data_IF_116694916657
#
_entry.id   IF_116694916657
#
_cell.length_a   1.000
_cell.length_b   1.000
_cell.length_c   1.000
_cell.angle_alpha   90.00
_cell.angle_beta   90.00
_cell.angle_gamma   90.00
#
_symmetry.space_group_name_H-M   'P 1'
#
loop_
_entity.id
_entity.type
_entity.pdbx_description
1 polymer ?
#
# COMPACT_ATOMS: atom_id res chain seq x y z
N UNK A 1 -6.44 -11.93 28.10
CA UNK A 1 -5.34 -10.50 27.64
C UNK A 1 -5.60 -10.45 25.45
N UNK A 2 -6.29 -9.80 25.03
CA UNK A 2 -6.18 -9.78 23.24
C UNK A 2 -5.00 -9.12 23.36
N UNK A 3 -4.40 -10.03 21.87
CA UNK A 3 -3.37 -9.11 21.43
C UNK A 3 -3.54 -8.22 20.13
N UNK A 4 -2.70 -7.09 19.95
CA UNK A 4 -2.81 -6.29 18.83
C UNK A 4 -2.94 -7.91 17.23
N UNK A 5 -3.56 -7.65 16.33
CA UNK A 5 -3.58 -8.00 15.04
C UNK A 5 -1.76 -8.09 14.52
N UNK A 6 -1.50 -9.18 14.08
CA UNK A 6 -0.46 -9.14 13.46
C UNK A 6 -0.21 -9.88 11.91
N UNK A 7 0.40 -9.10 11.21
CA UNK A 7 0.71 -9.97 9.63
C UNK A 7 1.47 -10.67 10.00
N UNK A 8 1.48 -11.55 9.36
CA UNK A 8 2.02 -13.36 9.32
C UNK A 8 2.83 -13.22 7.53
N UNK A 9 2.00 -12.94 6.28
CA UNK A 9 2.25 -11.95 5.21
C UNK A 9 3.91 -10.80 5.54
N UNK A 10 4.28 -11.45 4.82
CA UNK A 10 5.37 -10.50 4.42
C UNK A 10 5.51 -9.76 2.54
N UNK A 11 4.79 -8.02 2.39
CA UNK A 11 5.02 -7.78 1.16
C UNK A 11 6.12 -7.81 0.95
N UNK A 12 6.37 -8.49 -0.48
CA UNK A 12 7.76 -8.09 -1.47
C UNK A 12 7.59 -7.16 -2.04
N UNK A 13 8.60 -6.14 -2.21
CA UNK A 13 9.25 -4.91 -3.02
C UNK A 13 8.56 -5.58 -5.40
N UNK A 14 7.46 -4.97 -5.38
CA UNK A 14 6.99 -5.37 -6.31
C UNK A 14 7.83 -4.18 -7.93
N UNK A 15 7.73 -4.72 -9.05
CA UNK A 15 7.96 -4.14 -9.95
C UNK A 15 7.54 -3.80 -11.03
N UNK A 16 6.30 -2.82 -11.43
CA UNK A 16 5.30 -2.92 -12.38
C UNK A 16 6.00 -2.60 -13.72
N UNK A 17 5.59 -3.48 -14.99
CA UNK A 17 6.43 -2.76 -16.03
C UNK A 17 5.70 -1.75 -16.25
N UNK A 18 6.02 -1.13 -17.66
CA UNK A 18 5.78 -0.02 -18.27
C UNK A 18 4.57 -0.05 -18.84
N UNK A 19 3.16 0.68 -18.43
CA UNK A 19 1.80 0.82 -18.89
C UNK A 19 0.54 -0.09 -17.79
N UNK A 20 1.60 -0.67 -16.82
CA UNK A 20 0.59 -1.57 -15.67
C UNK A 20 0.71 -0.82 -14.10
N UNK A 21 -0.99 -0.56 -14.56
CA UNK A 21 -1.53 0.23 -13.50
C UNK A 21 -2.16 0.00 -12.22
N UNK A 22 -2.20 -1.37 -12.23
CA UNK A 22 -3.37 -2.39 -11.09
C UNK A 22 -1.78 -3.10 -10.76
N UNK A 23 -1.99 -3.41 -9.34
CA UNK A 23 -1.77 -4.48 -8.91
C UNK A 23 -2.39 -4.87 -7.33
N UNK A 24 -2.63 -5.70 -7.24
CA UNK A 24 -2.78 -6.49 -5.60
C UNK A 24 -2.37 -7.43 -5.48
N UNK A 25 -2.04 -7.03 -3.94
CA UNK A 25 -1.72 -7.64 -2.51
C UNK A 25 -2.75 -8.43 -1.73
N UNK A 26 -1.91 -9.49 -1.51
CA UNK A 26 -2.95 -10.50 -0.75
C UNK A 26 -2.01 -10.38 1.20
N UNK A 27 -2.54 -9.95 1.93
CA UNK A 27 -2.24 -10.07 3.46
C UNK A 27 -2.77 -11.00 4.03
N UNK A 28 -2.28 -12.03 4.94
CA UNK A 28 -2.65 -12.70 5.93
C UNK A 28 -2.51 -12.44 7.05
N UNK A 29 -3.57 -11.90 7.96
CA UNK A 29 -3.14 -11.95 9.27
C UNK A 29 -2.96 -13.14 10.26
N UNK A 30 -2.59 -13.03 11.25
CA UNK A 30 -2.79 -14.07 12.91
C UNK A 30 -3.67 -14.10 12.84
N UNK A 31 -4.04 -14.88 13.96
CA UNK A 31 -5.34 -15.68 14.48
C UNK A 31 -6.58 -14.15 15.26
N UNK A 32 -5.97 -13.23 15.22
CA UNK A 32 -6.63 -11.78 15.66
C UNK A 32 -6.90 -11.76 14.62
N UNK A 33 -8.42 -11.26 14.34
CA UNK A 33 -9.18 -10.27 13.39
C UNK A 33 -8.55 -8.88 13.44
N UNK A 34 -8.43 -8.01 12.67
CA UNK A 34 -8.57 -6.67 12.51
C UNK A 34 -10.10 -6.31 12.45
N UNK A 35 -10.26 -5.01 12.81
CA UNK A 35 -11.37 -4.44 12.71
C UNK A 35 -11.99 -3.52 11.92
N UNK A 36 -9.87 -2.61 11.68
CA UNK A 36 -9.73 -2.43 10.43
C UNK A 36 -8.86 -2.32 9.86
N UNK A 37 -8.88 -2.40 8.55
CA UNK A 37 -7.34 -2.60 7.35
C UNK A 37 -7.11 -1.89 6.72
N UNK A 38 -6.00 -0.97 6.51
CA UNK A 38 -5.72 0.44 5.56
C UNK A 38 -4.22 0.38 4.82
N UNK A 39 -4.76 0.45 3.67
CA UNK A 39 -3.52 0.68 2.79
C UNK A 39 -2.71 1.91 2.86
N UNK A 40 -1.72 2.69 3.40
CA UNK A 40 -1.44 4.27 2.78
C UNK A 40 -0.38 3.59 1.49
N UNK A 41 -0.74 4.30 0.29
CA UNK A 41 0.12 4.15 -0.76
C UNK A 41 0.55 5.91 -0.96
N UNK A 42 2.42 5.51 -0.41
CA UNK A 42 2.41 6.63 -0.81
C UNK A 42 3.30 7.36 -2.34
N UNK A 43 3.06 7.81 -2.98
CA UNK A 43 3.48 8.11 -4.60
C UNK A 43 4.95 8.17 -4.43
N UNK A 44 5.84 8.48 -5.12
CA UNK A 44 7.25 8.71 -5.36
C UNK A 44 7.29 10.30 -5.12
N UNK A 45 6.23 11.29 -5.30
CA UNK A 45 6.14 12.37 -5.65
C UNK A 45 6.02 13.34 -4.23
N UNK A 46 4.96 12.84 -3.28
CA UNK A 46 5.47 12.75 -1.91
C UNK A 46 6.62 12.46 -1.26
N UNK A 47 7.35 13.40 -0.49
CA UNK A 47 8.43 13.89 0.15
C UNK A 47 8.32 13.83 1.80
N UNK A 48 7.93 12.71 2.51
CA UNK A 48 7.51 12.84 3.93
C UNK A 48 8.78 13.61 4.65
N UNK A 49 9.99 13.20 4.09
CA UNK A 49 11.48 13.68 4.97
C UNK A 49 11.97 15.30 4.64
N UNK A 50 11.03 15.89 3.86
CA UNK A 50 11.31 17.20 3.63
C UNK A 50 10.60 18.23 4.81
N UNK A 51 9.97 17.53 6.08
CA UNK A 51 9.19 18.39 6.69
C UNK A 51 7.77 18.85 6.16
N UNK A 52 7.10 18.13 5.73
CA UNK A 52 5.52 18.57 5.55
C UNK A 52 4.97 19.07 6.09
N UNK A 53 4.93 20.38 6.41
CA UNK A 53 4.01 21.43 7.36
C UNK A 53 2.63 21.23 7.47
N UNK A 54 2.04 20.66 6.78
CA UNK A 54 0.65 20.13 6.57
C UNK A 54 0.20 18.94 6.24
N UNK A 55 -0.37 18.46 7.69
CA UNK A 55 -0.94 17.26 7.70
C UNK A 55 -2.13 17.07 6.37
N UNK A 56 -2.75 18.24 6.08
CA UNK A 56 -3.60 18.10 4.81
C UNK A 56 -3.33 18.28 3.75
N UNK A 57 -1.60 18.48 3.15
CA UNK A 57 -0.64 17.96 1.88
C UNK A 57 -0.61 16.64 2.09
N UNK A 58 -0.34 15.82 2.85
CA UNK A 58 -0.12 14.67 3.29
C UNK A 58 -1.47 14.08 2.78
N UNK A 59 -2.50 14.05 3.57
CA UNK A 59 -3.67 13.36 3.26
C UNK A 59 -4.75 13.50 1.93
N UNK A 60 -4.08 15.05 1.47
CA UNK A 60 -4.28 14.96 0.00
C UNK A 60 -3.66 13.98 -1.22
N UNK A 61 -2.65 13.99 -0.68
CA UNK A 61 -0.92 13.18 -1.86
C UNK A 61 -1.30 12.19 -1.15
N UNK A 62 -1.33 11.59 -0.31
CA UNK A 62 -1.73 9.91 0.01
C UNK A 62 -3.00 9.50 0.03
N UNK A 63 -2.55 8.30 -0.57
CA UNK A 63 -3.61 7.52 -0.88
C UNK A 63 -4.08 6.33 -0.07
N UNK A 64 -5.36 6.46 0.74
CA UNK A 64 -5.24 5.25 1.57
C UNK A 64 -6.53 4.14 0.75
N UNK A 65 -6.65 3.33 0.85
CA UNK A 65 -7.32 1.83 0.39
C UNK A 65 -7.56 1.38 1.48
N UNK A 66 -8.85 0.84 1.43
CA UNK A 66 -9.47 0.28 2.71
C UNK A 66 -9.55 -1.33 1.62
N UNK A 67 -8.88 -2.40 2.89
CA UNK A 67 -8.45 -3.74 2.25
C UNK A 67 -9.65 -4.59 2.06
N UNK A 68 -10.01 -5.48 1.83
CA UNK A 68 -11.24 -6.08 1.35
C UNK A 68 -10.77 -7.68 1.99
N UNK A 69 -11.38 -8.17 2.50
CA UNK A 69 -11.77 -9.24 3.54
C UNK A 69 -12.03 -10.60 2.62
N UNK A 70 -11.37 -11.44 2.22
CA UNK A 70 -11.38 -12.47 1.53
C UNK A 70 -11.57 -13.84 1.92
N UNK A 71 -11.38 -13.79 3.71
CA UNK A 71 -11.93 -14.98 4.62
C UNK A 71 -10.45 -15.48 5.70
N UNK A 72 -11.13 -16.04 6.23
CA UNK A 72 -9.69 -16.75 6.97
C UNK A 72 -8.48 -16.13 7.41
N UNK A 73 -8.93 -14.55 8.13
CA UNK A 73 -8.28 -13.47 8.24
C UNK A 73 -7.35 -13.11 6.88
N UNK A 74 -7.74 -13.26 5.94
CA UNK A 74 -6.98 -12.76 4.31
C UNK A 74 -8.32 -11.57 4.20
N UNK A 75 -6.32 -10.84 3.63
CA UNK A 75 -7.06 -9.41 3.39
C UNK A 75 -6.58 -9.35 1.65
N UNK A 76 -7.33 -8.66 1.17
CA UNK A 76 -6.84 -7.95 -0.39
C UNK A 76 -6.79 -6.84 -1.02
N UNK A 77 -5.54 -6.05 -1.07
CA UNK A 77 -5.28 -5.04 -1.65
C UNK A 77 -5.46 -4.67 -2.84
N UNK A 78 -5.79 -4.05 -3.28
CA UNK A 78 -6.53 -4.01 -4.62
C UNK A 78 -6.13 -2.51 -5.12
N UNK A 79 -4.69 -1.93 -6.13
CA UNK A 79 -4.93 -0.59 -6.75
C UNK A 79 -4.09 -0.15 -7.82
N UNK A 80 -5.00 0.30 -8.55
CA UNK A 80 -5.04 0.63 -10.16
C UNK A 80 -4.75 1.76 -10.31
N UNK A 81 -4.41 3.14 -9.04
CA UNK A 81 -3.69 4.35 -9.43
C UNK A 81 -2.53 4.45 -9.89
N UNK A 82 -1.39 3.36 -10.10
CA UNK A 82 -0.23 3.49 -10.61
C UNK A 82 -0.02 4.27 -11.66
N UNK A 83 -0.12 5.68 -11.94
CA UNK A 83 0.11 6.40 -13.05
C UNK A 83 1.37 7.25 -13.40
N UNK A 84 1.67 7.55 -12.19
CA UNK A 84 3.61 8.04 -12.13
C UNK A 84 4.16 7.28 -12.50
N UNK A 85 5.64 6.52 -13.15
CA UNK A 85 6.32 5.93 -12.67
C UNK A 85 7.50 6.29 -11.59
N UNK A 86 8.00 5.61 -11.05
CA UNK A 86 8.53 5.70 -9.65
C UNK A 86 8.47 4.85 -8.84
N UNK A 87 9.23 4.69 -7.60
CA UNK A 87 9.21 4.16 -6.41
C UNK A 87 7.86 4.22 -5.45
N UNK A 88 6.89 3.48 -5.65
CA UNK A 88 5.62 3.87 -4.29
C UNK A 88 5.88 3.22 -3.22
N UNK A 89 5.96 3.59 -2.18
CA UNK A 89 5.99 3.28 -0.77
C UNK A 89 4.54 3.07 -0.23
N UNK A 90 4.75 1.65 -0.21
CA UNK A 90 2.82 1.01 0.27
C UNK A 90 2.74 0.77 1.41
N UNK A 91 2.29 1.60 2.59
CA UNK A 91 2.31 0.69 3.87
C UNK A 91 0.80 0.06 4.93
N UNK A 92 1.04 -1.07 4.53
CA UNK A 92 -0.67 -1.56 5.00
C UNK A 92 -0.67 -1.82 6.75
N UNK A 93 -1.45 -1.03 7.58
CA UNK A 93 -1.94 -1.28 8.92
C UNK A 93 -2.94 -1.99 9.39
N UNK A 94 -3.18 -2.40 10.30
CA UNK A 94 -4.29 -3.35 10.87
C UNK A 94 -4.75 -3.06 12.31
N UNK A 95 -5.72 -2.44 12.57
CA UNK A 95 -6.19 -2.02 13.79
C UNK A 95 -7.22 -2.75 14.50
N UNK A 96 -7.50 -3.00 15.32
CA UNK A 96 -8.59 -3.40 16.26
C UNK A 96 -8.71 -2.50 17.94
N UNK A 97 -9.49 -3.13 18.46
CA UNK A 97 -10.03 -2.22 19.85
C UNK A 97 -8.57 -2.47 20.90
N UNK A 98 -8.48 -3.23 20.53
CA UNK A 98 -7.19 -3.90 21.63
C UNK A 98 -5.87 -2.67 20.96
N UNK A 99 -5.33 -2.61 20.12
CA UNK A 99 -4.43 -1.79 19.57
C UNK A 99 -4.15 -2.17 18.14
N UNK A 100 -3.08 -1.66 17.29
CA UNK A 100 -2.85 -1.46 16.22
C UNK A 100 -1.57 -2.28 15.96
N UNK A 101 -1.91 -2.77 14.39
CA UNK A 101 -0.83 -4.15 14.40
C UNK A 101 0.31 -3.62 13.60
N UNK A 102 1.85 -4.34 13.73
CA UNK A 102 2.79 -3.78 13.43
C UNK A 102 2.56 -3.56 11.77
N UNK A 103 2.40 -2.22 11.69
CA UNK A 103 2.62 -1.79 9.90
C UNK A 103 3.41 -2.69 8.78
N UNK A 104 3.16 -2.89 8.04
CA UNK A 104 4.27 -3.88 6.98
C UNK A 104 4.13 -2.69 5.65
N UNK A 105 5.58 -2.81 5.17
CA UNK A 105 5.64 -1.77 4.31
C UNK A 105 6.34 -2.47 2.81
N UNK A 106 5.96 -1.88 1.58
CA UNK A 106 6.77 -2.47 0.75
C UNK A 106 6.65 -1.35 -0.78
N UNK A 107 7.87 -1.83 -1.49
CA UNK A 107 8.30 -0.54 -2.69
C UNK A 107 8.08 -1.37 -4.32
N UNK A 108 7.12 -0.30 -4.44
CA UNK A 108 6.50 -0.90 -5.88
C UNK A 108 7.48 -0.07 -6.93
N UNK A 109 8.16 -0.20 -7.66
CA UNK A 109 8.94 0.46 -8.83
C UNK A 109 7.76 0.48 -9.88
N UNK A 110 7.70 1.31 -10.12
CA UNK A 110 6.82 1.64 -11.47
C UNK A 110 7.43 1.97 -12.43
N UNK A 111 8.03 1.46 -13.79
CA UNK A 111 8.68 1.72 -14.97
C UNK A 111 7.85 2.65 -15.77
N UNK A 112 9.06 3.62 -16.31
CA UNK A 112 8.65 4.40 -17.27
C UNK A 112 7.77 3.95 -18.50
N UNK A 113 6.46 4.35 -18.89
CA UNK A 113 6.07 4.17 -20.01
C UNK A 113 6.67 4.89 -21.30
N UNK A 114 7.84 3.80 -21.62
CA UNK A 114 8.26 4.59 -23.16
C UNK A 114 7.15 4.02 -23.84
N UNK A 115 6.56 5.29 -24.47
CA UNK A 115 5.48 5.24 -25.76
C UNK A 115 6.41 5.48 -26.64
N UNK A 116 6.70 4.07 -26.78
CA UNK A 116 7.63 3.48 -28.02
C UNK A 116 6.73 3.23 -29.40
N UNK A 117 5.98 4.34 -29.89
CA UNK A 117 5.45 4.34 -31.18
C UNK A 117 5.25 6.05 -31.61
N UNK A 118 6.45 6.17 -32.08
CA UNK A 118 7.05 7.36 -32.41
C UNK A 118 8.44 6.99 -33.83
N UNK A 119 8.15 7.11 -35.06
CA UNK A 119 9.29 6.95 -35.96
C UNK A 119 9.56 5.44 -36.41
N UNK A 120 8.76 5.37 -37.86
CA UNK A 120 9.23 5.14 -39.00
C UNK A 120 8.33 5.37 -40.05
#
# INVERSE_FOLDING_TARGET
>A
MSLAPEFVTSLEPVKLEAGVNSHSWQVELSAITADQVRAAIIPPNLNLEQGLTSWQQIDQALVEVELEPLGDNSYQLRYDGFQQAGDYTIMIQASNQDGVATPIQTTVSVGWQSTEGGCK
#
